data_IF_965245438743
#
_entry.id   IF_965245438743
#
_cell.length_a   1.000
_cell.length_b   1.000
_cell.length_c   1.000
_cell.angle_alpha   90.00
_cell.angle_beta   90.00
_cell.angle_gamma   90.00
#
_symmetry.space_group_name_H-M   'P 1'
#
loop_
_entity.id
_entity.type
_entity.pdbx_description
1 polymer ?
#
# COMPACT_ATOMS: atom_id res chain seq x y z
N UNK A 1 -12.81 5.36 12.48
CA UNK A 1 -11.78 5.03 11.59
C UNK A 1 -10.86 6.58 10.90
N UNK A 2 -9.65 6.27 10.89
CA UNK A 2 -8.89 7.54 10.40
C UNK A 2 -7.59 6.77 9.51
N UNK A 3 -6.99 7.50 9.13
CA UNK A 3 -5.61 7.21 7.96
C UNK A 3 -4.33 8.03 8.22
N UNK A 4 -3.67 6.80 8.08
CA UNK A 4 -1.89 8.03 9.07
C UNK A 4 -1.14 7.27 7.65
N UNK A 5 -0.13 8.44 7.38
CA UNK A 5 0.54 8.18 6.65
C UNK A 5 2.13 7.72 7.87
N UNK A 6 2.93 6.72 8.11
CA UNK A 6 3.80 6.67 8.69
C UNK A 6 5.12 6.10 8.33
N UNK A 7 6.11 7.46 8.25
CA UNK A 7 7.59 7.41 8.34
C UNK A 7 8.74 6.64 9.40
N UNK A 8 9.66 6.60 9.15
CA UNK A 8 10.95 6.31 10.35
C UNK A 8 10.84 8.03 11.43
N UNK A 9 10.38 9.23 10.76
CA UNK A 9 10.29 10.28 11.34
C UNK A 9 9.52 10.50 13.09
N UNK A 10 8.07 9.63 12.44
CA UNK A 10 7.13 10.28 12.77
C UNK A 10 6.22 8.70 13.22
N UNK A 11 7.04 7.37 13.28
CA UNK A 11 6.81 6.13 14.00
C UNK A 11 6.73 6.49 15.61
N UNK A 12 7.53 7.06 15.96
CA UNK A 12 7.42 7.23 17.39
C UNK A 12 6.12 7.83 18.17
N UNK A 13 5.69 8.43 17.33
CA UNK A 13 4.17 8.99 17.94
C UNK A 13 3.10 7.76 17.55
N UNK A 14 3.39 6.96 16.67
CA UNK A 14 2.22 5.89 16.17
C UNK A 14 2.58 4.98 16.70
N UNK A 15 2.74 4.58 17.96
CA UNK A 15 3.56 3.12 18.43
C UNK A 15 2.25 1.98 17.99
N UNK A 16 1.50 2.43 18.55
CA UNK A 16 0.01 1.40 18.68
C UNK A 16 -0.52 0.91 17.54
N UNK A 17 -0.33 1.96 16.27
CA UNK A 17 -0.67 1.66 14.79
C UNK A 17 0.90 0.75 14.01
N UNK A 18 1.72 1.22 14.56
CA UNK A 18 2.96 0.62 13.76
C UNK A 18 3.40 -1.05 14.35
N UNK A 19 2.79 -1.21 15.77
CA UNK A 19 2.80 -2.52 16.66
C UNK A 19 2.17 -3.66 15.64
N UNK A 20 1.00 -2.71 15.84
CA UNK A 20 -0.41 -3.80 14.88
C UNK A 20 -0.55 -3.75 13.82
N UNK A 21 0.09 -2.99 12.75
CA UNK A 21 0.79 -3.23 11.51
C UNK A 21 0.79 -4.17 10.87
N UNK A 22 2.10 -4.63 11.94
CA UNK A 22 3.13 -5.86 11.63
C UNK A 22 2.31 -6.80 12.14
N UNK A 23 1.22 -7.03 12.73
CA UNK A 23 0.69 -7.90 13.62
C UNK A 23 -0.36 -8.40 12.26
N UNK A 24 -0.99 -7.18 11.78
CA UNK A 24 -2.03 -7.50 10.75
C UNK A 24 -1.16 -8.17 9.69
N UNK A 25 -0.03 -8.11 9.28
CA UNK A 25 0.60 -8.20 7.96
C UNK A 25 0.82 -10.01 8.36
N UNK A 26 1.06 -10.32 9.69
CA UNK A 26 1.72 -11.86 9.83
C UNK A 26 -0.11 -12.22 9.61
N UNK A 27 -0.86 -11.82 10.47
CA UNK A 27 -2.54 -12.60 10.15
C UNK A 27 -2.70 -12.80 8.58
N UNK A 28 -2.36 -11.89 7.44
CA UNK A 28 -2.58 -11.77 6.88
C UNK A 28 -2.00 -12.84 5.53
N UNK A 29 -0.55 -12.71 5.57
CA UNK A 29 0.58 -13.28 4.78
C UNK A 29 0.74 -14.78 5.65
N UNK A 30 1.33 -14.57 6.48
CA UNK A 30 1.42 -15.65 7.40
C UNK A 30 0.61 -16.92 7.77
N UNK A 31 -0.46 -16.11 8.57
CA UNK A 31 -1.60 -17.11 8.95
C UNK A 31 -2.40 -17.71 8.25
N UNK A 32 -3.19 -16.76 7.11
CA UNK A 32 -4.02 -16.91 5.95
C UNK A 32 -3.71 -17.03 4.65
N UNK A 33 -2.75 -16.55 4.12
CA UNK A 33 -1.98 -16.54 2.96
C UNK A 33 -0.86 -18.09 2.69
N UNK A 34 -0.29 -18.52 4.14
CA UNK A 34 0.54 -19.68 4.69
C UNK A 34 2.06 -19.23 3.65
N UNK A 35 2.25 -17.97 3.57
CA UNK A 35 3.12 -17.30 2.63
C UNK A 35 4.64 -17.51 3.26
N UNK A 36 5.62 -17.80 3.16
CA UNK A 36 6.97 -18.42 4.24
C UNK A 36 7.36 -16.78 3.76
N UNK A 37 7.30 -15.89 4.65
CA UNK A 37 7.76 -14.81 4.64
C UNK A 37 8.43 -14.70 6.13
N UNK A 38 9.54 -13.50 6.05
CA UNK A 38 10.21 -13.25 7.70
C UNK A 38 8.88 -12.98 8.49
N UNK A 39 9.01 -13.53 9.57
CA UNK A 39 8.20 -13.01 10.81
C UNK A 39 8.79 -13.96 11.86
N UNK A 40 8.71 -12.99 13.16
CA UNK A 40 9.31 -13.05 14.29
C UNK A 40 7.71 -13.33 15.38
N UNK A 41 7.46 -13.85 16.10
CA UNK A 41 6.66 -14.17 17.26
C UNK A 41 5.34 -13.80 16.20
N UNK A 42 4.09 -12.89 16.80
CA UNK A 42 3.49 -12.37 15.69
C UNK A 42 3.40 -11.32 15.15
N UNK A 43 4.29 -11.10 14.48
CA UNK A 43 4.94 -9.81 13.81
C UNK A 43 5.93 -10.15 12.58
N UNK A 44 5.09 -10.03 10.96
CA UNK A 44 5.53 -10.38 9.95
C UNK A 44 6.51 -9.19 9.29
N UNK A 45 8.06 -8.86 9.47
CA UNK A 45 9.12 -7.97 9.05
C UNK A 45 9.97 -8.45 7.94
N UNK A 46 10.23 -7.69 6.50
CA UNK A 46 10.63 -8.04 6.14
C UNK A 46 12.22 -6.99 5.82
N UNK A 47 12.91 -7.42 5.05
CA UNK A 47 14.44 -6.36 4.23
C UNK A 47 13.94 -5.06 3.67
N UNK A 48 12.67 -4.78 3.10
CA UNK A 48 12.50 -3.77 2.62
C UNK A 48 11.12 -2.88 3.59
N UNK A 49 11.01 -3.18 5.09
CA UNK A 49 11.36 -2.64 6.27
C UNK A 49 12.40 -1.70 6.75
N UNK A 50 12.59 -0.69 5.67
CA UNK A 50 13.64 -0.08 5.97
C UNK A 50 13.03 1.70 6.81
N UNK A 51 14.09 2.35 7.35
CA UNK A 51 14.08 3.53 6.73
C UNK A 51 13.21 4.71 6.18
N UNK A 52 13.21 4.23 4.41
CA UNK A 52 12.87 4.56 3.16
C UNK A 52 12.02 4.60 2.82
N UNK A 53 11.16 3.46 4.06
CA UNK A 53 9.39 3.32 4.00
C UNK A 53 8.73 4.13 4.24
N UNK A 54 7.44 4.00 3.94
CA UNK A 54 6.14 4.78 4.57
C UNK A 54 4.83 3.79 4.74
N UNK A 55 4.46 3.95 5.62
CA UNK A 55 3.31 3.11 5.90
C UNK A 55 1.89 4.05 5.41
N UNK A 56 1.28 3.14 4.53
CA UNK A 56 -0.10 4.05 4.76
C UNK A 56 -1.04 2.83 5.57
N UNK A 57 -1.58 3.62 6.55
CA UNK A 57 -2.92 3.03 7.49
C UNK A 57 -3.80 3.60 8.07
N UNK A 58 -5.14 2.52 7.86
CA UNK A 58 -6.10 2.21 8.38
C UNK A 58 -6.43 1.96 9.64
N UNK A 59 -6.81 3.28 10.49
CA UNK A 59 -6.69 2.19 12.22
C UNK A 59 -8.14 2.81 12.56
N UNK A 60 -8.18 2.19 13.52
CA UNK A 60 -9.16 2.56 14.52
C UNK A 60 -9.39 3.75 15.59
N UNK A 61 -10.16 3.47 16.17
CA UNK A 61 -10.56 4.47 17.02
C UNK A 61 -9.49 4.36 18.33
N UNK A 62 -9.05 3.13 18.35
CA UNK A 62 -7.53 2.62 19.43
C UNK A 62 -6.20 2.59 18.66
N UNK A 63 -6.22 2.92 17.81
CA UNK A 63 -5.21 3.51 16.73
C UNK A 63 -4.67 1.50 16.76
N UNK A 64 -5.29 0.72 16.52
CA UNK A 64 -4.74 -0.48 15.85
C UNK A 64 -5.28 -0.79 14.12
N UNK A 65 -4.31 -1.34 13.71
CA UNK A 65 -4.22 -0.98 12.46
C UNK A 65 -5.31 -1.87 11.60
N UNK A 66 -6.16 -1.52 10.53
CA UNK A 66 -7.38 -2.23 10.00
C UNK A 66 -7.01 -2.49 8.45
N UNK A 67 -6.09 -1.47 7.75
CA UNK A 67 -5.96 -1.74 6.58
C UNK A 67 -4.23 -0.94 6.38
N UNK A 68 -3.60 -1.63 5.70
CA UNK A 68 -2.00 -1.28 5.27
C UNK A 68 -1.18 -1.51 3.87
N UNK A 69 -0.58 -0.61 3.56
CA UNK A 69 0.10 -0.76 2.37
C UNK A 69 1.31 -0.40 2.90
N UNK A 70 2.41 -0.48 2.37
CA UNK A 70 3.86 -0.19 2.41
C UNK A 70 4.50 0.55 1.28
N UNK A 71 4.89 2.10 0.97
CA UNK A 71 5.61 2.41 -0.19
C UNK A 71 6.90 2.89 -0.38
N UNK A 72 7.98 2.68 -0.92
CA UNK A 72 9.26 2.53 -1.00
C UNK A 72 9.33 2.77 -2.31
N UNK A 73 10.45 4.24 -2.31
CA UNK A 73 10.85 4.68 -3.23
C UNK A 73 11.59 4.06 -4.12
N UNK A 74 11.63 3.79 -5.56
CA UNK A 74 12.48 3.26 -6.38
C UNK A 74 13.83 3.39 -6.49
N UNK A 75 14.47 4.70 -5.93
CA UNK A 75 15.77 4.52 -5.92
C UNK A 75 16.14 4.10 -5.16
N UNK A 76 15.68 3.37 -4.21
CA UNK A 76 16.24 2.55 -2.87
C UNK A 76 15.94 1.12 -3.55
N UNK A 77 16.54 -0.22 -2.67
CA UNK A 77 15.94 -1.21 -3.06
C UNK A 77 14.49 -1.91 -2.50
N UNK A 78 14.23 -2.35 -3.43
CA UNK A 78 12.46 -2.84 -3.28
C UNK A 78 11.98 -4.16 -4.17
N UNK A 79 10.92 -4.50 -3.62
CA UNK A 79 10.60 -6.28 -3.34
C UNK A 79 10.73 -6.76 -5.37
N UNK A 80 9.92 -6.26 -5.99
CA UNK A 80 9.96 -6.19 -7.32
C UNK A 80 10.68 -5.95 -7.97
N UNK A 81 12.23 -5.64 -7.85
CA UNK A 81 13.51 -5.66 -8.54
C UNK A 81 14.37 -7.08 -7.99
N UNK A 82 13.66 -7.63 -6.70
CA UNK A 82 14.51 -8.30 -6.06
C UNK A 82 14.01 -10.05 -6.57
N UNK A 83 12.56 -9.39 -6.61
CA UNK A 83 11.61 -11.04 -5.99
C UNK A 83 10.79 -11.41 -7.43
N UNK A 84 10.73 -10.63 -8.21
CA UNK A 84 10.05 -10.38 -9.53
C UNK A 84 9.93 -9.68 -10.73
N UNK A 85 11.43 -9.32 -11.17
CA UNK A 85 12.12 -8.95 -12.52
C UNK A 85 11.33 -9.24 -13.43
N UNK A 86 11.36 -10.75 -13.69
CA UNK A 86 10.73 -11.36 -14.97
C UNK A 86 9.72 -11.24 -15.07
N UNK A 87 8.49 -10.10 -14.39
CA UNK A 87 6.89 -9.99 -14.25
C UNK A 87 6.90 -8.12 -15.02
N UNK A 88 8.40 -8.17 -15.68
CA UNK A 88 8.21 -7.08 -16.12
C UNK A 88 8.90 -6.87 -17.80
N UNK A 89 8.93 -6.26 -18.77
CA UNK A 89 9.05 -6.53 -20.06
C UNK A 89 10.03 -5.15 -20.19
N UNK A 90 10.24 -4.39 -19.40
CA UNK A 90 10.74 -3.11 -19.82
C UNK A 90 11.96 -3.33 -18.72
N UNK A 91 12.65 -2.22 -18.42
CA UNK A 91 13.94 -1.48 -17.41
C UNK A 91 13.05 -1.18 -16.07
N UNK A 92 13.44 -2.11 -15.02
CA UNK A 92 12.34 -1.62 -13.67
C UNK A 92 12.59 -0.08 -13.55
N UNK A 93 12.20 0.85 -12.63
CA UNK A 93 12.10 2.30 -12.97
C UNK A 93 13.71 2.33 -11.69
N UNK A 94 14.56 3.07 -11.72
CA UNK A 94 14.97 4.02 -10.87
C UNK A 94 14.33 5.29 -10.52
N UNK A 95 13.69 5.67 -10.05
CA UNK A 95 13.14 7.49 -10.21
C UNK A 95 12.69 8.05 -8.76
N UNK A 96 12.50 9.12 -8.58
CA UNK A 96 11.99 9.43 -7.14
C UNK A 96 10.40 9.53 -7.19
N UNK A 97 10.47 9.72 -8.62
CA UNK A 97 8.75 10.14 -8.18
C UNK A 97 7.59 8.46 -8.86
N UNK A 98 8.31 7.66 -8.93
CA UNK A 98 7.96 6.15 -8.72
C UNK A 98 8.06 5.63 -7.70
N UNK A 99 7.13 4.93 -7.11
CA UNK A 99 7.36 4.22 -5.82
C UNK A 99 6.88 3.16 -5.93
N UNK A 100 7.53 1.97 -5.51
CA UNK A 100 6.59 0.55 -5.10
C UNK A 100 5.33 0.92 -4.00
N UNK A 101 4.30 0.26 -3.95
CA UNK A 101 3.26 -0.23 -3.42
C UNK A 101 3.17 -1.47 -2.85
N UNK A 102 3.72 -2.28 -1.19
CA UNK A 102 3.54 -3.22 -1.45
C UNK A 102 2.80 -3.35 -0.04
N UNK A 103 2.45 -5.05 0.42
CA UNK A 103 1.64 -4.98 1.81
C UNK A 103 0.27 -4.80 1.66
N UNK A 104 -0.27 -4.30 0.83
CA UNK A 104 -1.44 -4.18 0.52
C UNK A 104 -2.66 -4.68 1.00
N UNK A 105 -3.29 -5.00 2.07
CA UNK A 105 -4.43 -5.18 2.42
C UNK A 105 -5.45 -4.72 3.55
N UNK A 106 -6.38 -5.31 4.12
CA UNK A 106 -7.15 -4.88 5.16
C UNK A 106 -7.14 -6.35 6.09
N UNK A 107 -7.78 -6.21 7.28
CA UNK A 107 -8.28 -7.10 8.20
C UNK A 107 -9.14 -7.64 7.60
N UNK A 108 -9.07 -9.19 7.24
CA UNK A 108 -10.49 -10.07 6.60
C UNK A 108 -11.67 -10.61 7.67
N UNK A 109 -11.56 -10.15 9.06
CA UNK A 109 -12.74 -10.30 9.97
C UNK A 109 -13.44 -9.00 10.69
N UNK A 110 -13.26 -7.89 9.51
CA UNK A 110 -14.60 -6.69 9.28
C UNK A 110 -15.34 -7.41 8.09
N UNK A 111 -16.38 -6.82 8.28
CA UNK A 111 -17.54 -7.15 7.59
C UNK A 111 -17.54 -6.15 6.55
N UNK A 112 -17.87 -6.84 5.43
CA UNK A 112 -17.98 -6.45 3.97
C UNK A 112 -17.79 -5.08 3.86
N UNK A 113 -18.30 -4.20 4.62
CA UNK A 113 -18.77 -2.52 4.52
C UNK A 113 -17.54 -1.70 4.90
N UNK A 114 -17.07 -2.45 5.94
CA UNK A 114 -16.21 -1.57 6.64
C UNK A 114 -14.81 -2.53 6.14
N UNK A 115 -14.45 -3.71 5.42
CA UNK A 115 -13.40 -3.61 4.61
C UNK A 115 -13.06 -2.68 3.19
N UNK A 116 -14.55 -2.47 2.63
CA UNK A 116 -14.94 -2.08 1.42
C UNK A 116 -14.32 -0.45 1.89
N UNK A 117 -15.20 0.19 3.17
CA UNK A 117 -14.23 1.42 3.47
C UNK A 117 -12.88 1.42 3.71
N UNK A 118 -11.90 0.48 4.34
CA UNK A 118 -10.59 0.19 4.49
C UNK A 118 -9.81 0.26 3.29
N UNK A 119 -10.50 -0.42 2.80
CA UNK A 119 -9.71 -0.08 1.11
C UNK A 119 -9.59 0.78 0.71
N UNK A 120 -10.87 1.34 0.24
CA UNK A 120 -11.18 2.97 -0.30
C UNK A 120 -10.38 3.89 0.30
N UNK A 121 -10.13 4.15 1.66
CA UNK A 121 -9.33 4.71 2.81
C UNK A 121 -7.52 4.52 2.37
N UNK A 122 -7.39 3.23 2.60
CA UNK A 122 -6.06 3.14 1.64
C UNK A 122 -5.39 3.46 0.47
N UNK A 123 -6.37 3.38 -0.65
CA UNK A 123 -6.23 4.02 -1.92
C UNK A 123 -6.61 5.63 -2.17
N UNK A 124 -7.31 6.35 -1.47
CA UNK A 124 -7.20 7.57 -1.53
C UNK A 124 -6.30 8.42 -0.08
N UNK A 125 -5.92 7.54 0.79
CA UNK A 125 -4.69 7.75 1.49
C UNK A 125 -2.97 7.57 0.63
N UNK A 126 -3.30 6.63 -0.23
CA UNK A 126 -1.78 6.34 -1.34
C UNK A 126 -1.68 7.62 -2.09
N UNK A 127 -3.21 7.85 -2.60
CA UNK A 127 -3.13 9.20 -3.64
C UNK A 127 -2.81 10.54 -3.33
N UNK A 128 -3.45 10.47 -2.26
CA UNK A 128 -3.07 11.87 -1.58
C UNK A 128 -1.42 12.18 -0.93
N UNK A 129 -0.85 11.18 -0.50
CA UNK A 129 0.74 11.28 -0.27
C UNK A 129 1.14 11.01 -1.12
N UNK A 130 0.67 10.20 -2.66
CA UNK A 130 1.85 9.93 -3.68
C UNK A 130 1.26 11.53 -4.51
N UNK A 131 0.77 12.63 -4.44
CA UNK A 131 0.73 13.55 -4.77
C UNK A 131 1.08 14.99 -3.84
N UNK A 132 1.48 15.00 -2.56
CA UNK A 132 1.91 15.52 -1.91
C UNK A 132 3.65 15.68 -1.82
N UNK A 133 3.96 14.37 -2.53
CA UNK A 133 5.21 13.24 -1.97
C UNK A 133 5.76 14.24 -3.91
N UNK A 134 5.24 14.44 -4.90
CA UNK A 134 5.46 14.51 -6.18
C UNK A 134 5.64 13.08 -7.10
N UNK A 135 4.53 11.71 -6.45
CA UNK A 135 4.80 10.87 -6.95
C UNK A 135 3.30 10.88 -8.05
N UNK A 136 4.70 10.21 -9.49
CA UNK A 136 3.21 10.15 -10.51
C UNK A 136 2.31 8.18 -11.05
N UNK A 137 3.12 7.85 -10.01
CA UNK A 137 2.92 6.16 -10.19
C UNK A 137 3.75 5.34 -9.02
N UNK A 138 2.32 4.27 -8.96
CA UNK A 138 2.71 3.19 -7.64
C UNK A 138 3.14 2.83 -8.89
N UNK A 139 3.92 0.87 -8.56
CA UNK A 139 4.65 0.21 -9.46
C UNK A 139 4.03 -1.28 -8.06
N UNK A 140 3.35 -2.07 -8.20
CA UNK A 140 2.82 -3.06 -7.96
C UNK A 140 2.48 -4.25 -8.74
N UNK A 141 2.91 -5.80 -7.37
CA UNK A 141 2.75 -6.67 -7.74
C UNK A 141 1.40 -7.39 -6.79
N UNK A 142 0.67 -7.45 -7.51
CA UNK A 142 -0.68 -7.98 -7.12
C UNK A 142 -1.09 -9.15 -7.55
N UNK A 143 -2.55 -9.98 -7.22
CA UNK A 143 -2.92 -11.01 -8.50
C UNK A 143 -4.31 -10.12 -9.26
N UNK A 144 -4.12 -10.54 -10.12
CA UNK A 144 -4.45 -9.45 -11.43
C UNK A 144 -6.19 -9.24 -10.99
N UNK A 145 -6.92 -10.45 -10.19
CA UNK A 145 -8.18 -10.10 -9.82
C UNK A 145 -8.39 -8.72 -8.84
N UNK A 146 -7.00 -8.44 -8.29
CA UNK A 146 -6.93 -7.10 -7.08
C UNK A 146 -6.84 -6.01 -8.06
N UNK A 147 -6.11 -6.02 -9.08
CA UNK A 147 -5.81 -4.75 -9.88
C UNK A 147 -7.60 -4.24 -10.84
N UNK A 148 -8.04 -5.63 -10.91
CA UNK A 148 -9.29 -5.02 -11.79
C UNK A 148 -10.35 -4.74 -11.15
N UNK A 149 -10.72 -5.77 -10.07
CA UNK A 149 -12.04 -5.29 -8.92
C UNK A 149 -11.65 -4.46 -7.82
N UNK A 150 -10.38 -4.43 -7.43
CA UNK A 150 -10.31 -3.65 -6.28
C UNK A 150 -9.31 -2.00 -6.87
N UNK A 151 -8.46 -2.15 -7.49
CA UNK A 151 -7.95 -0.79 -7.80
C UNK A 151 -8.52 -0.11 -8.44
N UNK A 152 -8.35 -1.00 -10.16
CA UNK A 152 -9.15 -0.14 -10.90
C UNK A 152 -10.63 -0.05 -10.76
N UNK A 153 -11.46 -1.15 -10.16
CA UNK A 153 -12.53 -0.91 -9.71
C UNK A 153 -12.95 -0.12 -8.56
N UNK A 154 -11.86 1.17 -8.09
CA UNK A 154 -12.09 2.38 -7.56
C UNK A 154 -11.87 3.28 -8.62
N UNK A 155 -11.43 3.28 -9.75
CA UNK A 155 -11.47 4.20 -10.33
C UNK A 155 -9.60 5.02 -10.59
N UNK A 156 -9.00 3.77 -10.05
CA UNK A 156 -7.63 4.34 -10.20
C UNK A 156 -6.82 3.93 -11.69
N UNK A 157 -6.33 4.28 -12.34
CA UNK A 157 -6.02 3.86 -13.78
C UNK A 157 -4.77 2.42 -13.37
N UNK A 158 -4.74 1.58 -13.90
CA UNK A 158 -3.95 0.40 -14.11
C UNK A 158 -2.96 0.35 -15.05
N UNK A 159 -2.07 -0.20 -15.86
CA UNK A 159 -1.11 -0.39 -16.75
C UNK A 159 -0.07 -1.36 -16.92
N UNK A 160 -0.45 -2.51 -17.09
CA UNK A 160 0.34 -3.92 -16.82
C UNK A 160 1.95 -3.44 -17.21
N UNK A 161 2.52 -4.54 -16.85
CA UNK A 161 3.82 -4.35 -17.13
C UNK A 161 4.80 -5.17 -18.16
N UNK A 162 3.72 -5.93 -17.79
CA UNK A 162 4.37 -7.38 -18.45
C UNK A 162 3.63 -8.66 -18.26
N UNK A 163 3.91 -9.63 -18.41
CA UNK A 163 2.81 -11.16 -18.73
C UNK A 163 2.29 -11.29 -17.29
N UNK A 164 1.50 -11.91 -16.57
CA UNK A 164 1.24 -12.61 -16.43
C UNK A 164 1.69 -14.25 -15.64
N UNK A 165 1.82 -13.85 -14.42
CA UNK A 165 2.26 -15.79 -13.91
C UNK A 165 1.52 -16.36 -12.54
N UNK A 166 1.26 -17.26 -13.01
CA UNK A 166 0.53 -18.64 -11.63
C UNK A 166 1.67 -18.51 -10.75
N UNK A 167 1.35 -18.39 -9.41
CA UNK A 167 2.11 -18.47 -8.10
C UNK A 167 0.82 -17.66 -7.21
N UNK A 168 1.23 -18.92 -6.39
CA UNK A 168 0.60 -18.86 -4.68
C UNK A 168 -1.40 -18.59 -5.36
N UNK A 169 -1.38 -20.29 -6.03
CA UNK A 169 -2.46 -20.72 -6.41
C UNK A 169 -3.46 -19.03 -7.07
N UNK A 170 -2.68 -17.83 -7.43
CA UNK A 170 -3.42 -16.98 -8.04
C UNK A 170 -2.96 -16.61 -9.69
N UNK A 171 -3.21 -16.08 -10.24
CA UNK A 171 -2.46 -14.93 -11.58
C UNK A 171 -1.88 -13.76 -10.80
N UNK A 172 -0.67 -13.46 -10.78
CA UNK A 172 -0.08 -12.62 -10.38
C UNK A 172 0.50 -11.51 -11.45
N UNK A 173 0.52 -10.22 -11.45
CA UNK A 173 1.12 -9.05 -12.37
C UNK A 173 1.70 -7.80 -11.83
N UNK A 174 2.79 -7.69 -12.87
CA UNK A 174 3.32 -6.09 -11.95
C UNK A 174 2.47 -5.03 -12.95
N UNK A 175 2.19 -4.08 -12.07
CA UNK A 175 1.43 -2.89 -13.15
C UNK A 175 1.47 -1.64 -12.38
N UNK A 176 1.50 -0.48 -12.80
CA UNK A 176 1.52 0.35 -12.77
C UNK A 176 -0.06 1.13 -12.46
N UNK A 177 0.40 2.19 -11.29
CA UNK A 177 -0.72 2.60 -10.89
C UNK A 177 -0.65 3.82 -10.60
N UNK A 178 -1.56 5.00 -11.77
CA UNK A 178 -1.41 5.93 -11.68
C UNK A 178 -1.84 7.15 -10.66
N UNK A 179 -1.11 8.27 -10.03
CA UNK A 179 -1.12 8.66 -9.12
C UNK A 179 -1.31 10.77 -9.65
N UNK A 180 -2.80 11.09 -9.71
CA UNK A 180 -2.67 12.54 -10.23
C UNK A 180 -4.05 12.55 -9.37
N UNK A 181 -4.05 14.52 -9.41
CA UNK A 181 -5.45 14.95 -9.06
C UNK A 181 -6.66 14.65 -9.63
N UNK A 182 -6.60 13.96 -10.58
CA UNK A 182 -7.74 13.62 -11.75
C UNK A 182 -8.19 11.91 -10.89
N UNK A 183 -6.90 11.44 -11.04
CA UNK A 183 -7.31 10.15 -10.04
C UNK A 183 -7.81 10.46 -8.85
N UNK A 184 -7.41 10.79 -7.68
CA UNK A 184 -7.95 11.52 -6.28
C UNK A 184 -9.10 11.62 -6.38
N UNK A 185 -9.88 12.35 -7.37
CA UNK A 185 -11.11 13.08 -7.71
C UNK A 185 -11.99 11.97 -8.18
N UNK A 186 -11.63 11.21 -8.95
CA UNK A 186 -12.05 9.85 -9.52
C UNK A 186 -12.45 9.04 -8.28
N UNK A 187 -11.45 8.86 -7.64
CA UNK A 187 -11.80 7.55 -7.06
C UNK A 187 -12.64 8.29 -5.56
N UNK A 188 -12.61 9.38 -5.39
CA UNK A 188 -13.64 9.98 -4.28
C UNK A 188 -14.96 10.01 -4.56
N UNK A 189 -15.12 10.42 -5.60
CA UNK A 189 -16.43 10.07 -6.67
C UNK A 189 -16.97 8.73 -6.47
N UNK A 190 -16.31 7.58 -6.65
CA UNK A 190 -16.46 6.36 -6.74
C UNK A 190 -16.66 5.79 -4.97
N UNK A 191 -16.25 6.48 -4.46
CA UNK A 191 -15.96 5.67 -3.29
C UNK A 191 -16.84 6.55 -2.20
N UNK A 192 -17.27 8.20 -2.63
CA UNK A 192 -18.12 8.86 -1.58
C UNK A 192 -17.06 9.51 -0.45
N UNK A 193 -16.22 8.99 -0.22
CA UNK A 193 -15.65 9.90 1.29
C UNK A 193 -14.89 11.14 0.28
N UNK A 194 -15.15 11.99 1.17
CA UNK A 194 -14.64 13.50 0.71
C UNK A 194 -14.00 14.09 1.84
N UNK A 195 -12.95 15.26 1.27
CA UNK A 195 -12.08 15.71 2.41
C UNK A 195 -10.74 14.80 2.44
N UNK A 196 -9.61 15.49 3.07
CA UNK A 196 -8.21 14.84 2.97
C UNK A 196 -8.21 14.20 4.37
N UNK A 197 -8.19 12.62 4.01
CA UNK A 197 -7.62 11.74 4.79
C UNK A 197 -6.80 11.95 5.81
N UNK A 198 -5.39 12.44 4.85
CA UNK A 198 -4.37 12.63 5.88
C UNK A 198 -3.63 14.19 6.06
N UNK A 199 -3.95 13.60 7.20
CA UNK A 199 -3.15 15.11 8.30
C UNK A 199 -1.81 16.07 7.19
N UNK A 200 -2.21 17.27 6.87
CA UNK A 200 -1.13 17.93 6.81
C UNK A 200 0.24 17.97 7.55
N UNK A 201 1.26 17.84 7.10
CA UNK A 201 2.64 17.47 7.74
C UNK A 201 2.66 19.11 8.80
N UNK A 202 2.80 18.50 10.02
CA UNK A 202 2.95 19.59 10.63
C UNK A 202 4.33 20.07 10.42
N UNK A 203 4.78 21.11 9.32
CA UNK A 203 5.47 21.98 9.75
C UNK A 203 6.07 22.28 10.66
N UNK A 204 7.32 21.50 11.25
CA UNK A 204 7.83 21.88 12.56
C UNK A 204 8.71 23.35 11.95
N UNK A 205 8.30 24.61 12.18
CA UNK A 205 8.65 25.66 11.95
C UNK A 205 9.90 25.30 12.95
N UNK A 206 11.06 25.62 12.19
CA UNK A 206 12.30 25.29 13.11
C UNK A 206 12.46 27.06 13.50
#
# INVERSE_FOLDING_TARGET
MRTLAVTWETVHHHGQAWISHHQLRYKMFVERQKWNVPSYGQIEYDEFDTPAATYILTVDDQNRALGTTRLIPTTRPYMIKSLWPYLVDTELPQNDSIWEASRFGCDRDLDAISRRRVVAQLILGCQEFGIAQGISRYLGVMPTWVFKYVIAGNDCPVTYMGPTLRQYGHEIAAAYIDVSPSTLEAVRCCTGIRGALLEPKLTLVA
#
